data_IF_887434400847
#
_entry.id   IF_887434400847
#
_cell.length_a   1.000
_cell.length_b   1.000
_cell.length_c   1.000
_cell.angle_alpha   90.00
_cell.angle_beta   90.00
_cell.angle_gamma   90.00
#
_symmetry.space_group_name_H-M   'P 1'
#
loop_
_entity.id
_entity.type
_entity.pdbx_description
1 polymer ?
#
# COMPACT_ATOMS: atom_id res chain seq x y z
N UNK A 1 -4.22 11.01 -11.97
CA UNK A 1 -4.89 9.86 -13.01
C UNK A 1 -6.66 10.59 -12.30
N UNK A 2 -7.14 10.14 -11.27
CA UNK A 2 -8.33 10.68 -10.76
C UNK A 2 -8.58 12.14 -11.06
N UNK A 3 -7.89 13.10 -11.19
CA UNK A 3 -7.57 15.01 -11.64
C UNK A 3 -7.54 15.17 -13.26
N UNK A 4 -7.11 13.56 -13.75
CA UNK A 4 -6.93 13.96 -15.23
C UNK A 4 -7.63 13.33 -15.98
N UNK A 5 -8.41 12.48 -16.07
CA UNK A 5 -9.67 11.91 -15.87
C UNK A 5 -10.65 12.73 -16.16
N UNK A 6 -11.17 13.75 -14.94
CA UNK A 6 -12.66 14.30 -14.84
C UNK A 6 -12.53 15.02 -15.82
N UNK A 7 -11.78 16.09 -16.82
CA UNK A 7 -11.69 16.66 -18.31
C UNK A 7 -12.26 15.33 -19.21
N UNK A 8 -12.00 14.85 -19.47
CA UNK A 8 -12.02 13.69 -20.91
C UNK A 8 -12.96 12.95 -20.93
N UNK A 9 -14.03 12.66 -20.00
CA UNK A 9 -15.08 11.90 -19.99
C UNK A 9 -16.28 12.32 -20.01
N UNK A 10 -16.99 11.55 -20.91
CA UNK A 10 -18.18 11.73 -21.28
C UNK A 10 -19.49 11.45 -20.11
N UNK A 11 -20.85 12.31 -19.92
CA UNK A 11 -21.33 12.18 -18.66
C UNK A 11 -22.02 11.11 -18.53
N UNK A 12 -22.29 10.07 -19.49
CA UNK A 12 -22.48 8.62 -19.18
C UNK A 12 -21.08 8.02 -18.72
N UNK A 13 -19.83 8.23 -19.20
CA UNK A 13 -18.97 7.48 -18.90
C UNK A 13 -18.67 7.64 -17.23
N UNK A 14 -19.11 9.53 -16.88
CA UNK A 14 -18.54 9.66 -15.35
C UNK A 14 -19.82 8.59 -14.91
N UNK A 15 -20.76 8.64 -14.55
CA UNK A 15 -21.96 8.33 -14.04
C UNK A 15 -21.68 6.62 -13.79
N UNK A 16 -20.98 5.97 -14.79
CA UNK A 16 -20.54 4.69 -14.79
C UNK A 16 -19.05 4.30 -14.16
N UNK A 17 -18.79 5.25 -14.27
CA UNK A 17 -17.44 5.27 -13.25
C UNK A 17 -17.56 5.51 -11.81
N UNK A 18 -18.25 6.83 -11.60
CA UNK A 18 -18.75 6.49 -10.15
C UNK A 18 -19.63 5.50 -9.49
N UNK A 19 -20.34 4.97 -9.87
CA UNK A 19 -20.50 3.56 -9.60
C UNK A 19 -19.58 2.56 -9.44
N UNK A 20 -18.60 1.59 -10.33
CA UNK A 20 -17.71 1.67 -10.28
C UNK A 20 -16.83 1.59 -8.85
N UNK A 21 -16.40 3.16 -8.70
CA UNK A 21 -15.65 3.37 -7.98
C UNK A 21 -16.13 2.84 -6.71
N UNK A 22 -17.56 2.74 -5.90
CA UNK A 22 -18.17 2.24 -4.92
C UNK A 22 -17.58 0.81 -4.67
N UNK A 23 -17.61 0.01 -5.56
CA UNK A 23 -17.32 -1.36 -5.21
C UNK A 23 -16.08 -1.99 -5.72
N UNK A 24 -15.31 -1.35 -6.82
CA UNK A 24 -14.00 -1.72 -6.49
C UNK A 24 -12.64 -0.37 -6.96
N UNK A 25 -11.91 -0.77 -6.33
CA UNK A 25 -10.49 0.24 -6.19
C UNK A 25 -9.81 0.24 -7.35
N UNK A 26 -10.01 1.66 -7.81
CA UNK A 26 -9.25 2.21 -8.70
C UNK A 26 -7.89 2.76 -8.69
N UNK A 27 -6.90 2.11 -8.98
CA UNK A 27 -5.65 2.36 -8.57
C UNK A 27 -5.12 3.80 -8.52
N UNK A 28 -4.27 4.47 -7.49
CA UNK A 28 -4.01 5.79 -7.54
C UNK A 28 -2.22 5.92 -6.93
N UNK A 29 -1.76 6.47 -7.41
CA UNK A 29 -0.26 6.62 -7.27
C UNK A 29 -0.22 7.55 -5.57
N UNK A 30 0.90 7.02 -4.93
CA UNK A 30 1.12 7.64 -3.69
C UNK A 30 2.40 8.58 -3.51
N UNK A 31 3.11 8.83 -5.18
CA UNK A 31 4.19 9.55 -5.30
C UNK A 31 3.96 11.27 -4.51
N UNK A 32 2.84 11.95 -4.72
CA UNK A 32 2.92 12.90 -4.36
C UNK A 32 3.02 12.89 -2.48
N UNK A 33 2.23 12.12 -2.04
CA UNK A 33 2.15 11.18 -0.76
C UNK A 33 3.18 11.10 0.31
N UNK A 34 4.43 10.43 -0.81
CA UNK A 34 5.18 9.82 -0.09
C UNK A 34 6.89 10.43 -0.11
N UNK A 35 6.14 11.62 -0.90
CA UNK A 35 7.57 12.86 -1.59
C UNK A 35 8.43 13.40 0.10
N UNK A 36 7.08 13.03 0.83
CA UNK A 36 8.12 13.91 2.07
C UNK A 36 8.94 12.97 3.09
N UNK A 37 8.88 11.24 2.51
CA UNK A 37 9.11 10.61 3.01
C UNK A 37 10.25 10.31 2.41
N UNK A 38 10.50 10.68 0.85
CA UNK A 38 11.51 10.36 -0.19
C UNK A 38 12.59 11.38 0.02
N UNK A 39 12.00 12.41 0.51
CA UNK A 39 13.01 13.65 0.29
C UNK A 39 14.37 13.66 1.72
N UNK A 40 13.69 12.68 2.65
CA UNK A 40 14.29 12.57 3.98
C UNK A 40 15.05 11.42 4.19
N UNK A 41 15.24 10.28 3.15
CA UNK A 41 15.50 9.01 2.71
C UNK A 41 17.10 9.36 2.96
N UNK A 42 17.70 10.09 2.10
CA UNK A 42 18.85 10.41 1.72
C UNK A 42 19.90 10.99 3.44
N UNK A 43 19.23 10.98 4.26
CA UNK A 43 19.31 11.82 5.51
C UNK A 43 19.29 10.35 6.54
N UNK A 44 18.57 9.76 6.45
CA UNK A 44 18.58 8.30 7.21
C UNK A 44 19.93 7.58 6.95
N UNK A 45 20.38 6.67 7.82
CA UNK A 45 21.85 5.74 7.50
C UNK A 45 21.07 4.45 7.17
N UNK A 46 21.98 3.99 5.99
CA UNK A 46 21.38 3.01 5.26
C UNK A 46 20.50 1.91 5.85
N UNK A 47 20.64 1.25 6.80
CA UNK A 47 19.68 0.47 6.97
C UNK A 47 18.45 0.98 8.11
N UNK A 48 18.19 2.03 8.17
CA UNK A 48 17.11 2.50 8.13
C UNK A 48 16.12 2.98 7.31
N UNK A 49 17.00 3.28 6.31
CA UNK A 49 16.13 3.47 4.78
C UNK A 49 15.73 2.07 4.23
N UNK A 50 16.28 1.15 4.41
CA UNK A 50 16.35 0.24 4.03
C UNK A 50 14.59 -0.10 4.29
N UNK A 51 14.61 0.23 5.56
CA UNK A 51 13.09 -0.10 5.80
C UNK A 51 12.22 0.42 5.58
N UNK A 52 12.46 2.12 5.87
CA UNK A 52 11.50 3.01 5.06
C UNK A 52 11.08 2.56 3.52
N UNK A 53 12.25 2.35 2.59
CA UNK A 53 11.76 1.81 1.62
C UNK A 53 10.98 0.39 1.24
N UNK A 54 10.98 -0.45 2.27
CA UNK A 54 10.17 -1.94 2.05
C UNK A 54 8.82 -1.18 2.65
N UNK A 55 8.58 -0.49 3.41
CA UNK A 55 7.15 0.15 3.85
C UNK A 55 6.88 1.01 2.81
N UNK A 56 7.27 1.84 1.92
CA UNK A 56 6.35 2.70 1.16
C UNK A 56 6.08 1.16 -0.30
N UNK A 57 6.63 0.46 -0.35
CA UNK A 57 6.90 -0.65 -1.46
C UNK A 57 6.15 -1.39 -1.31
N UNK A 58 5.46 -2.24 0.18
CA UNK A 58 4.33 -2.55 0.54
C UNK A 58 3.32 -2.14 0.71
N UNK A 59 3.42 -0.84 1.03
CA UNK A 59 1.54 -0.15 0.27
C UNK A 59 1.57 0.14 -1.00
N UNK A 60 2.58 0.37 -1.80
CA UNK A 60 1.85 0.34 -3.23
C UNK A 60 1.93 -1.11 -3.71
N UNK A 61 2.44 -2.53 -3.30
CA UNK A 61 1.90 -3.57 -3.79
C UNK A 61 0.37 -3.70 -3.24
N UNK A 62 -0.05 -3.42 -2.21
CA UNK A 62 -0.71 -3.26 -1.27
C UNK A 62 -2.28 -2.68 -2.49
N UNK A 63 -1.92 -1.76 -2.51
CA UNK A 63 -2.76 -0.78 -3.59
C UNK A 63 -2.97 -1.44 -5.15
N UNK A 64 -1.15 -1.75 -5.30
CA UNK A 64 -1.69 -2.76 -6.71
C UNK A 64 -2.41 -4.55 -6.43
N UNK A 65 -2.32 -5.28 -5.67
CA UNK A 65 -3.26 -6.16 -5.14
C UNK A 65 -4.23 -6.08 -5.24
N UNK A 66 -4.86 -5.10 -4.39
CA UNK A 66 -6.06 -4.39 -4.33
C UNK A 66 -7.10 -4.12 -5.56
N UNK A 67 -6.35 -3.30 -6.31
CA UNK A 67 -6.68 -3.00 -7.61
C UNK A 67 -6.72 -3.94 -8.70
N UNK A 68 -6.38 -5.02 -8.41
CA UNK A 68 -6.33 -5.97 -9.13
C UNK A 68 -7.17 -6.23 -10.36
N UNK A 69 -8.39 -6.14 -10.05
CA UNK A 69 -9.97 -6.41 -10.67
C UNK A 69 -9.57 -5.31 -11.83
N UNK A 70 -9.69 -3.90 -11.33
CA UNK A 70 -9.46 -2.92 -12.29
C UNK A 70 -8.06 -3.35 -12.87
N UNK A 71 -7.24 -3.41 -12.61
CA UNK A 71 -6.13 -3.55 -13.74
C UNK A 71 -5.78 -4.76 -14.44
N UNK A 72 -7.08 -5.68 -14.07
CA UNK A 72 -7.27 -6.83 -15.35
C UNK A 72 -7.98 -6.66 -16.36
N UNK A 73 -9.21 -5.72 -15.79
CA UNK A 73 -10.34 -5.42 -16.77
C UNK A 73 -9.69 -4.30 -17.74
N UNK A 74 -8.96 -3.79 -17.20
CA UNK A 74 -8.53 -2.15 -18.30
C UNK A 74 -7.40 -3.28 -18.88
N UNK A 75 -6.87 -3.97 -18.86
CA UNK A 75 -5.59 -4.94 -19.85
C UNK A 75 -6.73 -5.24 -20.62
N UNK A 76 -7.98 -5.64 -20.07
CA UNK A 76 -8.47 -6.89 -21.14
C UNK A 76 -9.55 -5.62 -22.12
N UNK A 77 -9.23 -4.58 -22.05
CA UNK A 77 -10.10 -3.53 -22.59
C UNK A 77 -9.39 -3.18 -23.50
N UNK A 78 -8.30 -2.50 -23.21
CA UNK A 78 -6.71 -2.64 -23.83
C UNK A 78 -6.86 -3.23 -25.26
N UNK A 79 -6.83 -4.75 -24.77
CA UNK A 79 -6.45 -5.96 -25.63
C UNK A 79 -7.50 -6.16 -26.28
N UNK A 80 -8.72 -6.14 -25.98
CA UNK A 80 -9.61 -6.33 -27.04
C UNK A 80 -10.20 -4.75 -28.39
N UNK A 81 -9.74 -4.21 -27.79
CA UNK A 81 -9.53 -2.46 -28.83
C UNK A 81 -8.20 -2.62 -29.69
N UNK A 82 -7.33 -3.34 -29.44
CA UNK A 82 -5.78 -3.73 -29.98
C UNK A 82 -6.39 -4.69 -31.17
N UNK A 83 -7.39 -6.00 -31.15
CA UNK A 83 -7.80 -7.01 -31.30
C UNK A 83 -8.38 -6.72 -32.45
N UNK A 84 -9.44 -5.19 -32.34
CA UNK A 84 -10.05 -5.03 -33.29
C UNK A 84 -9.32 -4.21 -34.28
N UNK A 85 -7.91 -3.15 -33.82
CA UNK A 85 -7.73 -2.49 -34.39
C UNK A 85 -6.37 -3.71 -35.69
N UNK A 86 -5.46 -4.51 -34.82
CA UNK A 86 -5.21 -5.71 -35.64
C UNK A 86 -6.16 -6.19 -36.91
N UNK A 87 -7.62 -7.22 -36.04
CA UNK A 87 -8.13 -7.89 -37.36
C UNK A 87 -8.41 -6.91 -38.29
N UNK A 88 -8.46 -5.62 -37.94
CA UNK A 88 -9.07 -4.62 -39.22
C UNK A 88 -7.64 -3.99 -40.24
N UNK A 89 -6.91 -3.99 -39.70
CA UNK A 89 -5.46 -4.00 -40.65
C UNK A 89 -4.79 -5.56 -41.37
N UNK A 90 -5.42 -6.45 -40.53
CA UNK A 90 -4.59 -7.83 -41.07
C UNK A 90 -5.64 -7.55 -42.59
N UNK A 91 -7.11 -7.44 -42.61
CA UNK A 91 -8.01 -7.53 -43.89
C UNK A 91 -7.24 -6.25 -44.49
N UNK A 92 -6.79 -5.69 -44.51
CA UNK A 92 -6.40 -4.31 -45.32
C UNK A 92 -4.80 -4.60 -45.72
N UNK A 93 -3.55 -5.25 -45.14
CA UNK A 93 -2.69 -5.66 -45.71
C UNK A 93 -2.44 -6.90 -46.36
N UNK A 94 -4.09 -7.69 -46.84
CA UNK A 94 -4.20 -8.09 -48.01
C UNK A 94 -4.07 -7.70 -49.22
N UNK A 95 -3.90 -6.56 -49.41
CA UNK A 95 -3.64 -6.00 -50.95
C UNK A 95 -1.94 -5.94 -50.47
N UNK A 96 -1.45 -6.17 -49.95
CA UNK A 96 0.43 -6.14 -49.96
C UNK A 96 0.50 -7.55 -51.14
N UNK A 97 1.30 -7.14 -52.43
CA UNK A 97 1.17 -8.07 -53.26
C UNK A 97 2.95 -9.26 -53.02
N UNK A 98 2.59 -10.30 -53.28
CA UNK A 98 3.95 -11.29 -53.60
C UNK A 98 4.98 -10.59 -54.36
N UNK A 99 6.24 -10.31 -53.61
CA UNK A 99 7.36 -9.77 -54.00
C UNK A 99 8.28 -11.01 -55.14
N UNK A 100 8.85 -10.95 -56.56
CA UNK A 100 9.92 -11.49 -56.55
C UNK A 100 10.14 -12.57 -55.80
N UNK A 101 10.62 -14.12 -55.72
CA UNK A 101 10.99 -14.70 -54.63
C UNK A 101 10.78 -15.05 -53.52
N UNK A 102 9.96 -14.28 -53.23
CA UNK A 102 8.86 -14.80 -51.44
C UNK A 102 8.22 -15.64 -51.72
N UNK A 103 8.15 -16.95 -50.41
CA UNK A 103 7.71 -17.65 -50.01
C UNK A 103 5.92 -17.44 -49.89
N UNK A 104 4.94 -18.37 -50.06
CA UNK A 104 3.45 -17.92 -49.24
C UNK A 104 3.84 -17.64 -47.83
N UNK A 105 4.37 -18.29 -46.91
CA UNK A 105 4.98 -17.82 -45.86
C UNK A 105 5.59 -16.56 -45.31
N UNK A 106 6.60 -16.43 -46.41
CA UNK A 106 7.17 -14.99 -46.23
C UNK A 106 5.78 -13.94 -46.46
N UNK A 107 5.48 -14.14 -47.96
CA UNK A 107 4.21 -13.29 -47.83
C UNK A 107 3.19 -13.02 -46.46
N UNK A 108 2.76 -14.19 -45.99
CA UNK A 108 1.80 -13.62 -44.75
C UNK A 108 2.70 -13.17 -43.47
N UNK A 109 3.87 -13.49 -43.60
CA UNK A 109 4.47 -13.04 -42.50
C UNK A 109 4.68 -11.55 -42.10
N UNK A 110 5.19 -10.77 -43.78
CA UNK A 110 5.17 -9.46 -43.97
C UNK A 110 3.96 -8.62 -43.85
N UNK A 111 2.86 -9.31 -44.17
CA UNK A 111 1.67 -8.56 -44.38
C UNK A 111 1.05 -8.74 -42.95
N UNK A 112 1.51 -9.80 -41.79
CA UNK A 112 1.10 -9.60 -40.28
C UNK A 112 2.13 -8.38 -40.03
N UNK A 113 3.76 -8.44 -39.78
CA UNK A 113 4.20 -7.58 -39.65
C UNK A 113 3.53 -6.15 -39.53
N UNK A 114 3.21 -5.85 -41.09
CA UNK A 114 2.87 -4.72 -41.50
C UNK A 114 1.53 -4.25 -40.56
N UNK A 115 0.62 -5.15 -40.72
CA UNK A 115 -0.19 -5.01 -39.57
C UNK A 115 -0.26 -4.61 -38.26
N UNK A 116 0.59 -5.71 -37.68
CA UNK A 116 0.89 -5.76 -36.53
C UNK A 116 1.89 -4.13 -35.93
N UNK A 117 2.53 -3.44 -37.08
CA UNK A 117 3.59 -2.19 -36.69
C UNK A 117 2.06 -0.98 -36.81
N UNK A 118 0.78 -0.87 -37.94
CA UNK A 118 0.16 0.07 -38.32
C UNK A 118 -1.32 -0.22 -36.84
N UNK A 119 -1.22 -1.56 -36.48
CA UNK A 119 -2.32 -1.85 -35.00
C UNK A 119 -2.10 -0.96 -33.69
N UNK A 120 -0.56 -1.53 -33.57
CA UNK A 120 0.05 -0.75 -32.18
C UNK A 120 0.09 0.79 -32.48
N UNK A 121 0.59 1.57 -33.71
CA UNK A 121 0.90 2.79 -33.75
C UNK A 121 -0.97 3.47 -33.15
N UNK A 122 -2.00 2.80 -34.32
CA UNK A 122 -3.13 3.01 -33.80
C UNK A 122 -3.80 2.83 -32.49
N UNK A 123 -3.09 1.96 -31.83
CA UNK A 123 -3.64 1.72 -30.49
C UNK A 123 -2.91 2.77 -29.66
N UNK A 124 -1.70 2.97 -29.70
CA UNK A 124 -0.77 3.93 -28.97
C UNK A 124 -1.93 5.72 -29.15
N UNK A 125 -2.15 5.80 -30.69
CA UNK A 125 -2.53 7.08 -30.81
C UNK A 125 -4.16 7.10 -30.21
N UNK A 126 -5.18 6.09 -30.11
CA UNK A 126 -6.30 6.30 -29.39
C UNK A 126 -6.20 5.87 -28.21
N UNK A 127 -5.05 5.57 -27.38
CA UNK A 127 -5.23 5.21 -26.31
C UNK A 127 -4.52 6.75 -25.20
N UNK A 128 -4.43 7.53 -26.18
CA UNK A 128 -4.33 9.28 -26.08
C UNK A 128 -4.94 10.34 -26.44
N UNK A 129 -5.72 9.32 -26.93
CA UNK A 129 -6.87 10.49 -27.52
C UNK A 129 -8.30 10.33 -26.83
N UNK A 130 -8.82 11.81 -26.68
CA UNK A 130 -10.37 11.85 -25.70
C UNK A 130 -11.60 10.71 -25.46
N UNK A 131 -11.57 10.42 -26.89
CA UNK A 131 -12.73 9.34 -27.14
C UNK A 131 -12.29 7.99 -27.00
N UNK A 132 -10.46 7.73 -27.01
CA UNK A 132 -10.48 6.72 -26.72
C UNK A 132 -9.79 5.86 -25.00
N UNK A 133 -9.33 7.33 -24.96
CA UNK A 133 -9.62 7.52 -23.14
C UNK A 133 -11.02 7.35 -22.61
N UNK A 134 -12.45 7.71 -22.82
CA UNK A 134 -13.36 7.61 -22.73
C UNK A 134 -14.21 6.56 -22.92
N UNK A 135 -14.00 5.94 -24.36
CA UNK A 135 -14.20 4.41 -24.68
C UNK A 135 -13.58 3.11 -23.73
N UNK A 136 -12.37 3.38 -23.78
CA UNK A 136 -11.98 2.02 -23.03
C UNK A 136 -12.01 2.17 -21.04
N UNK A 137 -12.43 3.40 -20.23
CA UNK A 137 -12.80 3.57 -19.14
C UNK A 137 -14.02 3.08 -18.89
N UNK A 138 -15.10 3.85 -20.00
CA UNK A 138 -16.57 3.18 -19.98
C UNK A 138 -16.51 1.43 -20.24
N UNK A 139 -15.64 0.95 -21.31
CA UNK A 139 -15.49 -0.33 -21.26
C UNK A 139 -15.35 -1.27 -19.96
N UNK A 140 -13.97 -1.02 -19.17
CA UNK A 140 -13.58 -1.40 -18.48
C UNK A 140 -14.77 -1.66 -16.99
N UNK A 141 -15.47 -0.19 -16.90
CA UNK A 141 -16.47 0.29 -15.68
C UNK A 141 -17.44 -0.82 -15.74
N UNK A 142 -18.34 -0.89 -17.54
CA UNK A 142 -18.91 -1.86 -17.76
C UNK A 142 -18.27 -2.96 -17.31
N UNK A 143 -17.65 -3.49 -17.92
CA UNK A 143 -17.17 -5.36 -18.13
C UNK A 143 -16.96 -5.35 -16.06
N UNK A 144 -16.82 -4.64 -15.65
CA UNK A 144 -16.29 -4.68 -14.13
C UNK A 144 -17.96 -5.17 -13.40
N UNK A 145 -18.67 -4.04 -13.47
CA UNK A 145 -20.08 -3.63 -12.81
C UNK A 145 -21.05 -4.88 -13.24
N UNK A 146 -20.42 -5.82 -14.86
CA UNK A 146 -21.44 -7.12 -15.20
C UNK A 146 -20.89 -7.93 -14.49
N UNK A 147 -19.56 -8.05 -13.85
CA UNK A 147 -19.42 -8.82 -13.38
C UNK A 147 -19.87 -9.62 -12.01
N UNK A 148 -19.76 -7.97 -11.04
CA UNK A 148 -20.07 -7.67 -9.74
C UNK A 148 -21.48 -8.52 -9.53
N UNK A 149 -22.53 -8.72 -10.56
CA UNK A 149 -23.73 -9.01 -10.22
C UNK A 149 -23.79 -10.17 -10.36
N UNK A 150 -22.64 -11.12 -10.36
CA UNK A 150 -22.43 -12.48 -9.79
C UNK A 150 -21.90 -12.21 -8.02
N UNK A 151 -22.65 -12.96 -7.22
CA UNK A 151 -22.22 -13.41 -5.65
C UNK A 151 -20.75 -13.37 -5.36
N UNK A 152 -20.45 -14.63 -6.18
CA UNK A 152 -18.76 -14.89 -6.11
C UNK A 152 -17.88 -13.49 -6.24
N UNK A 153 -18.38 -13.12 -7.29
CA UNK A 153 -17.44 -11.63 -7.68
C UNK A 153 -17.47 -10.55 -6.56
N UNK A 154 -18.64 -10.56 -6.33
CA UNK A 154 -18.89 -9.46 -4.90
C UNK A 154 -18.19 -10.00 -3.67
N UNK A 155 -18.23 -11.58 -3.20
CA UNK A 155 -17.63 -11.54 -2.59
C UNK A 155 -16.08 -11.79 -2.58
N UNK A 156 -15.22 -11.81 -3.32
CA UNK A 156 -13.82 -12.16 -3.98
C UNK A 156 -13.71 -10.32 -3.99
N UNK A 157 -14.34 -9.77 -4.68
CA UNK A 157 -13.84 -8.00 -4.10
C UNK A 157 -13.78 -7.23 -2.99
N UNK A 158 -15.22 -7.83 -2.10
CA UNK A 158 -15.24 -7.54 -0.67
C UNK A 158 -13.56 -8.05 0.21
N UNK A 159 -13.56 -9.20 0.10
CA UNK A 159 -12.15 -10.01 0.46
C UNK A 159 -10.70 -9.53 0.02
N UNK A 160 -10.90 -9.07 -0.72
CA UNK A 160 -9.48 -8.16 -1.36
C UNK A 160 -9.36 -6.88 -0.55
N UNK A 161 -10.54 -6.28 -0.53
CA UNK A 161 -10.42 -5.05 0.30
C UNK A 161 -10.02 -4.90 1.97
N UNK A 162 -10.58 -6.42 2.30
CA UNK A 162 -10.51 -6.74 3.83
C UNK A 162 -9.03 -7.62 3.63
N UNK A 163 -8.30 -8.15 2.56
CA UNK A 163 -7.45 -8.49 3.10
C UNK A 163 -5.88 -7.47 2.85
N UNK A 164 -6.41 -6.07 2.13
CA UNK A 164 -5.42 -4.79 1.78
C UNK A 164 -5.33 -3.87 2.77
N UNK A 165 -6.82 -3.85 3.56
CA UNK A 165 -6.98 -3.60 4.97
C UNK A 165 -6.44 -3.87 6.02
N UNK A 166 -5.91 -5.46 5.77
CA UNK A 166 -4.74 -6.30 7.20
C UNK A 166 -3.17 -5.70 6.52
N UNK A 167 -3.29 -5.94 5.07
CA UNK A 167 -1.92 -5.30 4.85
C UNK A 167 -1.74 -4.23 5.23
N UNK A 168 -1.99 -3.04 4.73
CA UNK A 168 -1.63 -1.53 5.31
C UNK A 168 -1.32 -1.34 6.75
N UNK A 169 -2.26 -2.22 7.53
CA UNK A 169 -2.27 -2.06 8.91
C UNK A 169 -0.69 -2.89 9.47
N UNK A 170 -0.31 -4.18 8.70
CA UNK A 170 0.57 -4.61 8.85
C UNK A 170 1.88 -4.23 8.10
N UNK A 171 2.37 -3.57 7.07
CA UNK A 171 3.44 -2.66 6.56
C UNK A 171 3.64 -1.37 7.64
N UNK A 172 3.18 -1.23 8.91
CA UNK A 172 2.87 0.22 9.58
C UNK A 172 3.66 -0.84 10.76
N UNK A 173 2.97 -1.92 10.86
CA UNK A 173 3.65 -2.70 12.40
C UNK A 173 4.70 -3.00 12.06
N UNK A 174 5.20 -3.64 10.67
CA UNK A 174 6.81 -3.67 10.58
C UNK A 174 7.65 -2.49 10.42
N UNK A 175 6.76 -1.35 9.75
CA UNK A 175 7.83 -0.22 9.97
C UNK A 175 8.15 0.31 11.21
N UNK A 176 7.37 0.23 11.91
CA UNK A 176 7.99 0.60 13.30
C UNK A 176 8.40 -0.50 14.52
N UNK A 177 8.47 -1.47 14.46
CA UNK A 177 8.75 -2.75 15.11
C UNK A 177 10.41 -3.19 14.33
N UNK A 178 10.39 -3.06 13.09
CA UNK A 178 12.02 -2.94 12.56
C UNK A 178 12.84 -1.52 13.14
N UNK A 179 12.13 -0.22 12.70
CA UNK A 179 13.11 0.70 13.25
C UNK A 179 12.59 0.83 14.82
N UNK A 180 12.24 0.83 15.59
CA UNK A 180 12.36 0.83 16.97
C UNK A 180 13.55 -0.35 17.33
N UNK A 181 13.32 -1.59 16.85
CA UNK A 181 14.12 -2.54 16.99
C UNK A 181 16.17 -2.23 17.01
N UNK A 182 15.77 -1.90 15.44
CA UNK A 182 16.98 -1.20 15.04
C UNK A 182 17.89 0.21 15.73
N UNK A 183 16.67 0.94 16.20
CA UNK A 183 17.27 1.92 16.88
C UNK A 183 17.33 1.82 18.14
N UNK A 184 17.13 0.57 19.21
CA UNK A 184 17.28 0.25 20.59
C UNK A 184 18.68 -0.37 20.49
N UNK A 185 18.77 -1.18 19.10
CA UNK A 185 20.24 -1.87 19.00
C UNK A 185 21.29 -0.96 18.74
N UNK A 186 21.12 -0.28 18.21
CA UNK A 186 22.22 0.83 17.83
C UNK A 186 22.33 2.27 18.59
N UNK A 187 21.22 2.51 19.91
CA UNK A 187 21.16 3.45 21.01
C UNK A 187 20.29 2.58 22.25
N UNK A 188 21.45 1.63 22.95
CA UNK A 188 20.32 1.54 24.11
C UNK A 188 20.69 2.08 25.41
N UNK A 189 20.75 3.22 24.79
CA UNK A 189 20.79 4.55 25.96
C UNK A 189 19.36 4.67 25.86
N UNK A 190 18.47 4.74 24.92
CA UNK A 190 16.91 4.76 25.10
C UNK A 190 16.49 3.86 25.51
N UNK A 191 16.93 3.03 25.68
CA UNK A 191 16.00 1.81 26.62
C UNK A 191 15.46 2.00 28.26
N UNK A 192 16.71 2.82 28.64
CA UNK A 192 16.22 3.93 29.85
C UNK A 192 15.18 4.55 30.00
N UNK A 193 14.75 5.57 28.23
CA UNK A 193 13.85 6.10 28.35
C UNK A 193 12.67 5.38 28.30
N UNK A 194 12.30 4.64 27.77
CA UNK A 194 11.43 3.54 26.96
C UNK A 194 10.84 2.77 28.78
N UNK A 195 12.12 2.57 29.52
CA UNK A 195 11.53 1.87 30.45
C UNK A 195 11.06 3.25 31.88
N UNK A 196 11.11 4.31 31.49
CA UNK A 196 11.03 5.39 32.93
C UNK A 196 9.48 5.80 31.97
N UNK A 197 8.77 5.73 30.91
CA UNK A 197 7.59 6.04 30.84
C UNK A 197 6.23 4.88 31.85
N UNK A 198 5.54 5.69 32.11
CA UNK A 198 5.08 4.67 33.09
C UNK A 198 4.39 3.90 32.49
N UNK A 199 3.44 4.28 30.99
CA UNK A 199 2.62 3.63 30.06
C UNK A 199 3.57 2.40 29.62
N UNK A 200 4.76 2.94 28.90
CA UNK A 200 5.77 1.61 28.13
C UNK A 200 6.05 0.76 29.07
N UNK A 201 6.73 0.84 30.28
CA UNK A 201 7.14 0.17 31.08
C UNK A 201 6.07 -1.14 31.64
N UNK A 202 4.90 -0.97 31.71
CA UNK A 202 3.93 -1.74 32.10
C UNK A 202 3.97 -2.65 31.04
N UNK A 203 4.11 -2.65 29.62
CA UNK A 203 4.17 -2.85 28.07
C UNK A 203 5.65 -3.51 28.07
N UNK A 204 6.77 -3.50 27.98
CA UNK A 204 8.00 -3.50 27.50
C UNK A 204 8.75 -3.77 28.63
N UNK A 205 8.12 -4.75 29.44
CA UNK A 205 9.16 -4.97 30.57
C UNK A 205 10.23 -6.23 30.23
N UNK A 206 11.30 -5.82 30.42
CA UNK A 206 12.41 -7.06 30.22
C UNK A 206 12.60 -8.39 30.08
N UNK A 207 13.04 -9.12 29.37
CA UNK A 207 12.39 -10.76 29.62
C UNK A 207 13.03 -11.40 30.65
N UNK A 208 13.02 -12.05 31.54
CA UNK A 208 13.82 -13.07 32.39
C UNK A 208 14.72 -13.87 31.63
N UNK A 209 16.06 -13.51 31.20
CA UNK A 209 17.01 -14.32 30.54
C UNK A 209 17.73 -15.28 31.64
N UNK A 210 17.33 -16.40 30.91
CA UNK A 210 17.91 -18.01 31.74
C UNK A 210 19.73 -17.99 31.10
N UNK A 211 20.41 -18.53 31.46
CA UNK A 211 21.83 -18.93 31.25
C UNK A 211 22.39 -19.25 29.66
N UNK A 212 20.74 -20.16 28.97
CA UNK A 212 21.20 -20.32 27.68
C UNK A 212 20.51 -19.43 26.53
N UNK A 213 19.92 -18.48 27.13
CA UNK A 213 19.94 -17.35 26.39
C UNK A 213 20.77 -16.36 26.59
N UNK A 214 21.33 -16.41 27.76
CA UNK A 214 22.52 -15.93 27.31
C UNK A 214 23.56 -16.05 26.62
N UNK A 215 23.66 -17.59 26.83
CA UNK A 215 24.79 -18.42 25.86
C UNK A 215 24.60 -18.08 24.36
N UNK A 216 23.32 -18.53 23.89
CA UNK A 216 23.14 -18.36 22.63
C UNK A 216 23.48 -16.98 21.61
N UNK A 217 23.93 -15.57 22.26
CA UNK A 217 23.48 -14.25 22.67
C UNK A 217 25.26 -14.45 22.96
N UNK A 218 26.22 -15.05 23.32
CA UNK A 218 27.30 -14.67 23.52
C UNK A 218 27.94 -14.15 24.33
N UNK A 219 26.83 -13.67 25.53
CA UNK A 219 27.22 -13.32 26.70
C UNK A 219 26.93 -11.52 26.33
N UNK A 220 26.58 -11.12 25.32
CA UNK A 220 26.79 -9.82 24.64
C UNK A 220 25.41 -9.25 24.46
N UNK A 221 24.80 -8.01 25.46
CA UNK A 221 23.78 -7.51 25.19
C UNK A 221 23.79 -6.29 24.21
N UNK A 222 24.75 -5.50 24.59
CA UNK A 222 24.98 -4.23 24.40
C UNK A 222 24.72 -3.59 23.05
N UNK A 223 24.62 -4.96 21.70
CA UNK A 223 23.70 -4.40 20.98
C UNK A 223 22.56 -4.93 20.30
N UNK A 224 21.58 -5.64 21.49
CA UNK A 224 20.33 -6.62 21.19
C UNK A 224 19.23 -6.51 21.93
N UNK A 225 19.23 -4.82 22.93
CA UNK A 225 18.35 -4.64 23.34
C UNK A 225 17.24 -4.22 22.89
N UNK A 226 17.30 -4.01 21.72
CA UNK A 226 16.03 -3.79 20.70
C UNK A 226 15.02 -5.25 20.18
N UNK A 227 16.20 -5.84 19.95
CA UNK A 227 15.73 -7.45 19.87
C UNK A 227 14.98 -8.32 21.10
N UNK A 228 15.85 -8.33 22.22
CA UNK A 228 15.16 -8.69 23.58
C UNK A 228 14.01 -7.68 24.18
N UNK A 229 13.78 -6.42 23.56
CA UNK A 229 11.98 -6.04 24.17
C UNK A 229 11.23 -6.06 23.35
N UNK A 230 11.40 -6.43 21.84
CA UNK A 230 10.34 -6.55 20.77
C UNK A 230 10.57 -8.17 20.43
N UNK A 231 10.97 -9.15 20.77
CA UNK A 231 11.29 -10.46 20.22
C UNK A 231 9.77 -11.07 20.45
N UNK A 232 9.62 -10.91 21.72
CA UNK A 232 8.06 -11.66 22.36
C UNK A 232 7.42 -10.65 22.17
N UNK A 233 7.34 -9.19 22.22
CA UNK A 233 6.48 -8.41 22.68
C UNK A 233 5.61 -8.01 21.24
N UNK A 234 4.31 -8.25 21.38
CA UNK A 234 3.57 -7.64 20.27
C UNK A 234 3.07 -6.28 19.58
N UNK A 235 3.33 -6.01 19.17
CA UNK A 235 2.71 -4.65 18.35
C UNK A 235 1.68 -4.45 17.58
N UNK A 236 0.99 -5.62 17.79
CA UNK A 236 -0.36 -5.63 16.39
C UNK A 236 -1.05 -5.02 17.00
N UNK A 237 -1.16 -4.09 18.51
CA UNK A 237 -2.32 -3.71 19.06
C UNK A 237 -2.21 -1.96 18.69
N UNK A 238 -2.55 -0.96 17.88
CA UNK A 238 -2.42 0.49 18.47
C UNK A 238 -2.20 0.83 19.86
N UNK A 239 -2.63 0.42 20.83
CA UNK A 239 -2.28 0.71 22.33
C UNK A 239 -0.78 0.90 22.64
N UNK A 240 -0.05 -0.45 22.30
CA UNK A 240 0.59 -0.79 22.58
C UNK A 240 2.15 -0.37 21.47
N UNK A 241 1.81 -0.19 19.84
CA UNK A 241 2.38 0.62 19.15
C UNK A 241 2.57 2.27 19.41
N UNK A 242 1.37 2.87 20.07
CA UNK A 242 1.46 4.07 20.41
C UNK A 242 2.11 4.22 21.72
N UNK A 243 2.41 3.55 22.60
CA UNK A 243 3.19 3.35 23.92
C UNK A 243 4.69 3.56 23.59
N UNK A 244 4.79 2.47 22.69
CA UNK A 244 6.37 2.61 22.08
C UNK A 244 7.19 3.83 21.30
N UNK A 245 5.84 4.30 20.28
CA UNK A 245 6.16 5.42 19.72
C UNK A 245 6.20 6.78 20.45
N UNK A 246 5.32 6.95 21.31
CA UNK A 246 5.19 8.20 22.88
C UNK A 246 6.55 8.07 23.40
N UNK A 247 7.49 6.93 24.17
CA UNK A 247 7.94 6.95 24.68
C UNK A 247 9.32 7.55 24.33
N UNK A 248 9.38 7.13 23.08
CA UNK A 248 11.09 7.42 22.34
C UNK A 248 10.97 8.66 21.64
N UNK A 249 10.19 8.78 20.62
CA UNK A 249 9.58 9.73 19.47
C UNK A 249 8.92 10.97 20.17
N UNK A 250 9.48 12.05 20.78
CA UNK A 250 8.73 13.73 20.81
C UNK A 250 8.24 14.30 19.57
N UNK A 251 6.86 13.82 19.26
CA UNK A 251 6.65 14.37 18.30
C UNK A 251 5.09 14.80 18.77
N UNK A 252 4.18 15.93 18.62
CA UNK A 252 2.80 15.69 18.71
C UNK A 252 1.83 15.17 17.57
N UNK A 253 2.34 16.01 16.78
CA UNK A 253 1.86 15.25 15.21
C UNK A 253 1.78 13.93 15.05
N UNK A 254 2.76 12.95 15.23
CA UNK A 254 2.79 11.07 15.78
C UNK A 254 1.51 10.74 16.64
N UNK A 255 1.85 11.76 17.70
CA UNK A 255 0.66 11.34 18.48
C UNK A 255 -0.61 11.77 18.38
N UNK A 256 -0.78 12.52 17.75
CA UNK A 256 -2.06 13.13 17.56
C UNK A 256 -2.80 12.20 15.88
N UNK A 257 -2.12 11.85 15.08
CA UNK A 257 -2.01 11.02 13.82
C UNK A 257 -2.70 9.75 14.74
N UNK A 258 -1.90 8.68 15.77
CA UNK A 258 -1.99 7.58 16.28
C UNK A 258 -3.24 7.77 17.00
N UNK A 259 -3.48 9.15 17.57
CA UNK A 259 -4.79 9.24 18.27
C UNK A 259 -6.18 9.52 17.56
N UNK A 260 -6.03 9.76 16.18
CA UNK A 260 -6.72 9.48 15.46
C UNK A 260 -7.85 8.58 15.17
N UNK A 261 -9.09 8.83 14.79
CA UNK A 261 -10.52 7.45 15.23
C UNK A 261 -10.22 6.86 13.67
N UNK A 262 -9.46 7.45 12.54
CA UNK A 262 -8.76 6.34 11.71
C UNK A 262 -7.73 5.32 11.53
N UNK A 263 -6.97 6.13 12.92
CA UNK A 263 -6.11 4.64 13.10
C UNK A 263 -6.63 3.62 14.39
N UNK A 264 -7.60 4.22 15.24
CA UNK A 264 -8.37 3.43 15.59
C UNK A 264 -9.10 2.43 15.43
N UNK A 265 -10.01 2.74 13.95
CA UNK A 265 -10.55 1.77 13.19
C UNK A 265 -9.92 1.03 12.13
N UNK A 266 -8.44 1.41 11.51
CA UNK A 266 -7.72 0.38 10.88
C UNK A 266 -7.03 -0.70 11.59
N UNK A 267 -6.80 -0.45 13.08
CA UNK A 267 -6.75 -1.60 14.28
C UNK A 267 -7.95 -2.51 14.54
N UNK A 268 -8.47 -1.98 14.36
CA UNK A 268 -10.27 -2.74 14.94
C UNK A 268 -10.31 -3.78 13.71
N UNK A 269 -10.46 -3.05 12.63
CA UNK A 269 -11.01 -3.67 11.50
C UNK A 269 -9.93 -4.64 10.77
N UNK A 270 -8.65 -4.52 11.13
CA UNK A 270 -7.38 -5.58 11.27
C UNK A 270 -7.62 -7.20 12.16
N UNK A 271 -8.31 -6.64 13.40
CA UNK A 271 -8.23 -7.41 14.54
C UNK A 271 -9.59 -8.45 14.07
N UNK A 272 -10.70 -7.73 13.87
CA UNK A 272 -11.90 -8.35 13.14
C UNK A 272 -11.31 -9.06 11.69
N UNK A 273 -10.40 -8.57 11.35
CA UNK A 273 -10.19 -9.68 10.10
C UNK A 273 -9.38 -11.21 10.15
N UNK A 274 -8.43 -10.89 11.27
CA UNK A 274 -7.68 -11.78 11.39
C UNK A 274 -8.40 -12.95 12.47
N UNK A 275 -9.12 -12.04 13.12
CA UNK A 275 -9.39 -13.29 14.60
C UNK A 275 -10.40 -13.81 14.18
N UNK A 276 -11.83 -13.07 13.29
CA UNK A 276 -13.03 -13.56 13.28
C UNK A 276 -13.23 -13.50 11.54
N UNK A 277 -12.06 -13.66 10.46
CA UNK A 277 -12.58 -13.46 9.44
C UNK A 277 -13.95 -12.30 9.11
N UNK A 278 -13.25 -11.41 9.42
CA UNK A 278 -14.56 -10.08 9.45
C UNK A 278 -15.83 -10.28 9.70
N UNK A 279 -16.39 -11.26 10.55
CA UNK A 279 -17.43 -11.44 11.55
C UNK A 279 -17.76 -10.72 11.88
N UNK A 280 -18.64 -9.74 12.30
CA UNK A 280 -18.78 -8.55 13.34
C UNK A 280 -19.03 -8.88 14.58
N UNK A 281 -18.63 -8.84 15.70
CA UNK A 281 -19.39 -9.17 17.08
C UNK A 281 -19.38 -8.16 17.84
N UNK A 282 -19.72 -8.08 19.07
CA UNK A 282 -20.41 -7.64 19.83
C UNK A 282 -19.02 -6.75 20.87
N UNK A 283 -18.23 -7.19 20.56
CA UNK A 283 -16.45 -6.99 21.02
C UNK A 283 -16.64 -5.25 20.14
N UNK A 284 -16.30 -5.81 18.75
CA UNK A 284 -15.98 -4.63 17.67
C UNK A 284 -17.20 -3.39 17.44
N UNK A 285 -18.19 -3.90 17.84
CA UNK A 285 -19.54 -2.35 17.58
C UNK A 285 -19.33 -2.03 19.19
N UNK A 286 -18.84 -2.23 20.50
CA UNK A 286 -18.67 -1.78 21.77
C UNK A 286 -17.50 -0.95 21.85
N UNK A 287 -16.71 -1.48 21.25
CA UNK A 287 -14.97 -0.53 20.65
C UNK A 287 -15.43 0.40 19.69
N UNK A 288 -16.15 0.31 18.53
CA UNK A 288 -16.28 0.77 17.85
C UNK A 288 -17.19 2.11 17.48
N UNK A 289 -18.20 1.86 18.06
CA UNK A 289 -19.58 2.18 17.67
C UNK A 289 -20.40 2.01 16.17
N UNK A 290 -19.71 1.42 15.95
CA UNK A 290 -20.23 1.19 14.49
C UNK A 290 -21.56 0.64 14.39
N UNK A 291 -22.41 0.71 13.42
CA UNK A 291 -23.85 0.95 13.28
C UNK A 291 -24.54 -0.76 12.66
N UNK A 292 -23.24 -1.65 12.89
CA UNK A 292 -23.75 -3.01 12.18
C UNK A 292 -24.41 -3.81 13.02
N UNK A 293 -24.85 -5.19 12.06
CA UNK A 293 -25.53 -6.00 13.18
C UNK A 293 -24.21 -7.39 13.37
N UNK A 294 -24.38 -8.04 14.60
CA UNK A 294 -23.67 -8.61 14.71
C UNK A 294 -23.80 -10.18 14.30
N UNK A 295 -23.21 -10.89 13.47
CA UNK A 295 -22.94 -11.98 12.54
C UNK A 295 -22.93 -11.33 11.07
N UNK A 296 -23.34 -9.87 11.09
CA UNK A 296 -22.57 -9.63 9.30
C UNK A 296 -21.30 -9.65 9.12
N UNK A 297 -21.24 -9.46 7.71
CA UNK A 297 -19.72 -9.27 6.93
C UNK A 297 -19.03 -7.82 7.07
N UNK A 298 -17.95 -7.56 7.68
CA UNK A 298 -17.48 -6.31 7.78
C UNK A 298 -17.16 -6.14 6.24
N UNK A 299 -17.87 -4.29 5.86
CA UNK A 299 -17.47 -4.16 4.07
C UNK A 299 -16.95 -2.68 4.33
N UNK A 300 -15.49 -3.16 3.75
CA UNK A 300 -14.64 -2.08 3.74
C UNK A 300 -15.09 -1.81 2.40
N UNK A 301 -15.46 0.01 1.68
CA UNK A 301 -15.99 0.45 0.79
C UNK A 301 -13.76 0.55 0.14
N UNK A 302 -13.92 1.13 -1.53
CA UNK A 302 -12.77 1.71 -1.72
C UNK A 302 -12.05 2.84 -1.12
N UNK A 303 -13.40 3.29 -1.06
CA UNK A 303 -12.78 5.32 -0.85
C UNK A 303 -12.46 4.94 1.16
N UNK A 304 -12.99 4.28 1.80
CA UNK A 304 -12.68 4.00 3.31
C UNK A 304 -11.23 3.06 3.25
N UNK A 305 -10.92 2.11 2.35
CA UNK A 305 -9.79 1.27 2.16
C UNK A 305 -8.56 2.53 1.69
N UNK A 306 -8.67 3.49 0.78
CA UNK A 306 -8.06 4.25 0.66
C UNK A 306 -7.47 5.29 1.91
N UNK A 307 -8.71 5.60 2.47
CA UNK A 307 -8.64 6.26 3.33
C UNK A 307 -7.49 6.00 4.72
N UNK A 308 -8.29 4.76 4.98
CA UNK A 308 -7.15 3.93 6.32
C UNK A 308 -5.51 3.46 6.16
N UNK A 309 -5.44 3.46 4.33
CA UNK A 309 -3.69 3.19 3.70
C UNK A 309 -3.33 4.70 3.92
N UNK A 310 -4.01 5.90 3.25
CA UNK A 310 -3.20 6.71 3.25
C UNK A 310 -3.15 7.67 5.02
N UNK A 311 -3.68 7.15 5.88
CA UNK A 311 -3.60 7.26 7.60
C UNK A 311 -2.45 6.21 7.67
N UNK A 312 -2.45 5.02 7.31
CA UNK A 312 -1.13 4.32 7.70
C UNK A 312 0.17 4.88 7.21
N UNK A 313 0.18 5.50 6.35
CA UNK A 313 1.19 6.10 5.05
C UNK A 313 1.40 7.39 6.84
N UNK A 314 0.61 8.21 6.59
CA UNK A 314 0.42 9.48 7.43
C UNK A 314 0.98 9.20 8.49
N UNK A 315 0.91 8.31 9.10
CA UNK A 315 1.45 7.77 10.49
C UNK A 315 3.00 7.30 10.55
N UNK A 316 3.34 6.64 9.64
CA UNK A 316 4.67 6.02 8.92
C UNK A 316 5.89 7.52 8.54
N UNK A 317 5.07 8.59 7.85
CA UNK A 317 5.77 9.74 7.59
C UNK A 317 6.14 9.96 8.61
N UNK A 318 4.98 10.59 9.87
CA UNK A 318 6.06 11.01 10.68
C UNK A 318 6.48 10.62 12.38
N UNK A 319 6.09 8.92 11.85
CA UNK A 319 7.28 8.31 12.99
C UNK A 319 8.79 8.30 12.24
N UNK A 320 8.94 8.11 10.61
CA UNK A 320 10.06 8.05 10.18
C UNK A 320 10.94 9.62 10.43
N UNK A 321 9.92 10.46 10.46
CA UNK A 321 10.35 12.28 10.54
C UNK A 321 11.13 11.77 12.10
N UNK A 322 10.32 11.75 13.12
CA UNK A 322 11.02 11.34 14.62
C UNK A 322 12.04 10.88 14.30
N UNK A 323 11.93 9.33 14.23
CA UNK A 323 13.34 8.57 14.00
C UNK A 323 14.57 9.66 13.64
N UNK A 324 14.23 10.03 12.53
CA UNK A 324 15.50 10.75 12.44
C UNK A 324 15.71 11.98 13.15
N UNK A 325 15.29 12.27 13.60
CA UNK A 325 15.68 13.27 14.82
C UNK A 325 16.77 12.95 16.07
N UNK A 326 16.46 11.41 16.10
CA UNK A 326 17.12 10.54 17.18
C UNK A 326 18.40 10.08 16.43
N UNK A 327 18.21 9.41 15.29
CA UNK A 327 19.58 8.36 14.48
C UNK A 327 20.58 10.03 13.39
N UNK A 328 20.36 11.08 13.56
CA UNK A 328 21.01 11.76 12.41
C UNK A 328 21.65 12.44 13.69
N UNK A 329 23.64 12.32 13.93
CA UNK A 329 23.88 13.04 14.83
C UNK A 329 23.57 14.31 14.58
N UNK A 330 23.30 15.24 16.02
CA UNK A 330 23.38 16.79 15.53
C UNK A 330 24.74 17.31 15.14
N UNK A 331 24.27 17.60 14.01
CA UNK A 331 25.46 18.60 13.76
C UNK A 331 25.83 20.00 13.98
N UNK A 332 25.10 20.17 15.35
CA UNK A 332 25.56 21.53 16.19
C UNK A 332 26.29 21.26 17.60
N UNK A 333 27.13 20.68 17.51
CA UNK A 333 28.24 20.47 18.59
C UNK A 333 29.85 20.27 17.74
N UNK A 334 30.20 20.08 16.95
CA UNK A 334 31.58 20.44 16.82
C UNK A 334 32.08 22.21 16.23
N UNK A 335 31.15 23.06 16.04
CA UNK A 335 31.62 24.55 15.68
C UNK A 335 32.37 25.06 16.70
N UNK A 336 32.78 24.72 17.96
CA UNK A 336 32.88 24.61 19.06
C UNK A 336 34.63 24.60 19.48
N UNK A 337 34.93 23.60 18.68
CA UNK A 337 36.13 22.96 19.51
C UNK A 337 37.31 22.90 18.21
N UNK A 338 37.69 24.02 17.39
CA UNK A 338 39.10 24.17 16.78
C UNK A 338 39.24 25.51 16.58
N UNK A 339 40.36 25.46 17.55
CA UNK A 339 41.39 26.47 18.02
C UNK A 339 40.88 28.13 17.71
#
# INVERSE_FOLDING_TARGET
MRQELSVALTPETRLVTDELTKQFLVPFSLEDETRAIRDFLPLLPLEFRAIAETFIDRLSATIQTTAAPFLLANQAAHDKQYQRFSMAERIRARSIGREPNETEGGLEARRNQAAGVIANSKMVAFSKSEDGIDSLVLETARFLLHLHETPEIQSVAREILLQGTVAAWSALEMLVGDELTLLLDSRPDLVTKLLSDQSAKRKFELPKLNVDDLASRGFDLSKQMGRLLFEERDLSSLPTLKCACEALIDSSCLREKLAAPTAWRLNQNRHLIVHRRGTVDEEYLRKTGAKLNVGDQLVVSPAEFEELLLHALSIGSEFLAGLALLVVPNQSINAGAAQ
#
